data_IF_428137632363
#
_entry.id   IF_428137632363
#
_cell.length_a   1.000
_cell.length_b   1.000
_cell.length_c   1.000
_cell.angle_alpha   90.00
_cell.angle_beta   90.00
_cell.angle_gamma   90.00
#
_symmetry.space_group_name_H-M   'P 1'
#
loop_
_entity.id
_entity.type
_entity.pdbx_description
1 polymer ?
#
# COMPACT_ATOMS: atom_id res chain seq x y z
N UNK A 1 -5.08 -14.76 27.95
CA UNK A 1 -5.45 -13.91 26.68
C UNK A 1 -4.02 -13.89 26.67
N UNK A 2 -2.91 -14.21 25.25
CA UNK A 2 -1.81 -13.70 25.07
C UNK A 2 -1.80 -12.22 24.76
N UNK A 3 -0.96 -11.41 25.33
CA UNK A 3 -0.25 -10.53 24.90
C UNK A 3 0.12 -10.45 23.44
N UNK A 4 -0.05 -9.54 22.44
CA UNK A 4 0.49 -9.37 20.98
C UNK A 4 1.77 -8.18 21.18
N UNK A 5 2.63 -7.67 20.81
CA UNK A 5 3.27 -6.73 21.10
C UNK A 5 3.47 -6.04 18.99
N UNK A 6 2.39 -5.03 18.96
CA UNK A 6 1.87 -4.74 17.34
C UNK A 6 3.08 -4.07 16.93
N UNK A 7 3.80 -3.49 17.43
CA UNK A 7 5.04 -2.33 16.83
C UNK A 7 6.43 -2.33 18.14
N UNK A 8 7.22 -2.62 17.45
CA UNK A 8 8.64 -2.77 18.08
C UNK A 8 9.81 -1.70 17.41
N UNK A 9 9.73 -0.43 17.91
CA UNK A 9 10.97 0.62 17.07
C UNK A 9 12.06 1.10 17.76
N UNK A 10 13.14 0.82 16.87
CA UNK A 10 14.23 1.90 18.00
C UNK A 10 14.24 3.10 16.45
N UNK A 11 13.82 4.15 16.96
CA UNK A 11 14.46 5.56 15.90
C UNK A 11 15.56 6.25 16.22
N UNK A 12 16.46 6.25 15.41
CA UNK A 12 17.61 7.44 15.57
C UNK A 12 17.58 8.45 14.61
N UNK A 13 17.23 10.04 15.44
CA UNK A 13 16.74 10.91 14.82
C UNK A 13 18.79 11.32 15.32
N UNK A 14 18.94 11.57 13.43
CA UNK A 14 20.33 12.50 13.44
C UNK A 14 20.16 13.75 12.54
N UNK A 15 19.07 14.12 12.48
CA UNK A 15 18.92 15.41 12.08
C UNK A 15 18.97 15.42 10.67
N UNK A 16 19.57 16.41 10.28
CA UNK A 16 20.37 16.75 8.49
C UNK A 16 21.01 15.09 8.20
N UNK A 17 21.23 15.12 8.79
CA UNK A 17 21.22 13.45 8.56
C UNK A 17 20.35 12.03 7.93
N UNK A 18 19.19 12.71 8.34
CA UNK A 18 17.78 11.58 8.42
C UNK A 18 17.88 10.89 9.67
N UNK A 19 17.32 10.29 9.18
CA UNK A 19 16.32 8.75 10.07
C UNK A 19 16.82 7.61 10.29
N UNK A 20 17.05 6.94 11.87
CA UNK A 20 17.34 5.40 10.95
C UNK A 20 16.14 5.10 11.50
N UNK A 21 15.41 4.08 11.02
CA UNK A 21 14.33 3.23 12.24
C UNK A 21 14.82 1.62 11.98
N UNK A 22 14.96 1.02 12.83
CA UNK A 22 15.23 -0.03 12.98
C UNK A 22 13.75 -0.73 13.52
N UNK A 23 13.05 -1.63 13.05
CA UNK A 23 11.56 -2.05 13.41
C UNK A 23 11.53 -3.57 13.72
N UNK A 24 11.41 -4.24 14.86
CA UNK A 24 11.45 -5.81 14.98
C UNK A 24 10.18 -5.99 14.46
N UNK A 25 8.75 -5.01 14.41
CA UNK A 25 7.14 -5.52 13.84
C UNK A 25 7.07 -4.43 13.43
N UNK A 26 5.61 -4.27 12.47
CA UNK A 26 4.65 -3.53 11.97
C UNK A 26 5.24 -2.29 11.08
N UNK A 27 6.22 -2.36 10.60
CA UNK A 27 6.65 -1.32 9.73
C UNK A 27 7.17 -1.47 8.55
N UNK A 28 7.09 -1.00 7.13
CA UNK A 28 7.04 -1.57 6.14
C UNK A 28 8.39 -0.66 5.24
N UNK A 29 9.31 -0.97 4.19
CA UNK A 29 9.81 -0.47 3.49
C UNK A 29 9.50 0.47 2.09
N UNK A 30 9.63 1.38 1.40
CA UNK A 30 8.85 2.45 0.43
C UNK A 30 7.65 1.11 -0.26
N UNK A 31 8.35 -0.09 -0.67
CA UNK A 31 7.50 -0.79 -1.51
C UNK A 31 6.63 -1.10 -0.31
N UNK A 32 6.56 -1.56 0.33
CA UNK A 32 5.28 -2.29 1.02
C UNK A 32 4.72 -1.31 1.92
N UNK A 33 5.34 0.32 2.00
CA UNK A 33 4.50 1.40 2.41
C UNK A 33 3.42 2.42 1.32
N UNK A 34 3.85 2.04 -0.26
CA UNK A 34 3.67 2.95 -1.21
C UNK A 34 2.60 2.13 -2.15
N UNK A 35 2.18 0.94 -1.87
CA UNK A 35 1.71 0.29 -3.03
C UNK A 35 0.37 0.69 -2.98
N UNK A 36 -0.39 1.01 -2.00
CA UNK A 36 -1.71 1.45 -1.93
C UNK A 36 -2.17 2.84 -1.80
N UNK A 37 -1.50 3.43 -2.41
CA UNK A 37 -1.70 5.27 -2.54
C UNK A 37 -2.86 5.87 -3.18
N UNK A 38 -3.74 5.26 -3.42
CA UNK A 38 -5.10 6.36 -4.42
C UNK A 38 -5.92 6.76 -3.38
N UNK A 39 -6.33 7.73 -3.78
CA UNK A 39 -6.86 8.61 -2.73
C UNK A 39 -8.04 7.38 -2.33
N UNK A 40 -8.53 7.82 -1.29
CA UNK A 40 -10.00 6.74 -0.60
C UNK A 40 -10.29 7.93 0.48
N UNK A 41 -11.78 7.22 0.61
CA UNK A 41 -12.18 7.79 1.76
C UNK A 41 -12.06 6.88 3.42
N UNK A 42 -12.16 5.81 2.89
CA UNK A 42 -11.97 4.50 3.84
C UNK A 42 -10.92 3.67 3.88
N UNK A 43 -11.20 2.81 2.79
CA UNK A 43 -10.73 1.92 2.32
C UNK A 43 -10.97 1.71 0.90
N UNK A 44 -9.53 1.10 -0.14
CA UNK A 44 -9.61 1.16 -1.45
C UNK A 44 -10.51 -0.30 -2.10
N UNK A 45 -10.80 -0.57 -2.74
CA UNK A 45 -11.55 -1.10 -3.41
C UNK A 45 -11.01 -2.43 -2.93
N UNK A 46 -9.89 -3.15 -3.41
CA UNK A 46 -9.13 -4.43 -3.18
C UNK A 46 -8.70 -4.90 -1.74
N UNK A 47 -9.13 -3.59 -0.92
CA UNK A 47 -8.52 -3.55 0.74
C UNK A 47 -9.68 -4.21 1.70
N UNK A 48 -11.16 -4.38 0.84
CA UNK A 48 -11.69 -4.62 2.04
C UNK A 48 -12.17 -5.88 1.77
N UNK A 49 -12.08 -6.51 2.69
CA UNK A 49 -12.22 -7.83 3.45
C UNK A 49 -13.41 -8.70 2.38
N UNK A 50 -13.45 -9.83 1.52
CA UNK A 50 -14.40 -10.84 1.42
C UNK A 50 -14.06 -11.92 1.80
N UNK A 51 -15.34 -12.87 0.73
CA UNK A 51 -14.78 -14.62 0.90
C UNK A 51 -13.66 -14.87 -0.08
N UNK A 52 -12.59 -15.00 0.08
CA UNK A 52 -12.12 -15.63 -0.79
C UNK A 52 -10.84 -14.68 -0.86
N UNK A 53 -9.69 -14.88 -1.71
CA UNK A 53 -8.15 -14.50 -1.34
C UNK A 53 -8.25 -13.85 -2.80
N UNK A 54 -8.20 -12.45 -2.07
CA UNK A 54 -7.75 -11.19 -2.76
C UNK A 54 -6.06 -11.23 -3.57
N UNK A 55 -5.80 -10.77 -4.98
CA UNK A 55 -4.51 -10.65 -4.67
C UNK A 55 -4.08 -9.00 -4.04
N UNK A 56 -3.14 -8.88 -3.42
CA UNK A 56 -2.16 -7.95 -3.11
C UNK A 56 -1.53 -6.95 -4.20
N UNK A 57 -1.19 -5.56 -3.95
CA UNK A 57 -0.57 -4.75 -4.79
C UNK A 57 0.64 -4.72 -5.10
N UNK A 58 1.18 -5.63 -4.00
CA UNK A 58 2.59 -5.93 -4.27
C UNK A 58 3.42 -7.36 -3.12
N UNK A 59 4.29 -7.83 -4.03
CA UNK A 59 5.16 -8.62 -2.93
C UNK A 59 5.91 -8.24 -2.04
N UNK A 60 6.00 -6.82 -0.61
CA UNK A 60 7.51 -6.79 -0.65
C UNK A 60 7.08 -7.54 0.56
N UNK A 61 8.87 -7.12 0.82
CA UNK A 61 9.76 -8.20 1.88
C UNK A 61 8.68 -8.02 3.23
N UNK A 62 9.14 -8.97 4.04
CA UNK A 62 8.70 -8.81 5.53
C UNK A 62 9.17 -7.41 6.44
N UNK A 63 8.14 -7.30 7.04
CA UNK A 63 7.99 -5.87 8.02
C UNK A 63 8.74 -6.06 9.27
N UNK A 64 9.05 -7.54 9.25
CA UNK A 64 9.77 -7.75 10.64
C UNK A 64 11.60 -7.84 10.51
N UNK A 65 12.00 -7.24 11.69
CA UNK A 65 13.58 -6.87 12.01
C UNK A 65 13.89 -6.47 10.53
N UNK A 66 13.24 -4.93 10.11
CA UNK A 66 13.54 -4.16 8.99
C UNK A 66 14.18 -2.74 9.59
N UNK A 67 15.20 -2.71 9.27
CA UNK A 67 16.24 -1.07 9.01
C UNK A 67 15.51 -0.37 7.79
N UNK A 68 14.70 1.29 8.69
CA UNK A 68 14.34 1.89 7.37
C UNK A 68 15.12 3.36 7.44
N UNK A 69 15.46 3.68 6.38
CA UNK A 69 16.38 5.55 6.50
C UNK A 69 15.59 5.79 5.48
N UNK A 70 14.88 7.15 6.54
CA UNK A 70 14.30 8.19 5.74
C UNK A 70 15.58 9.75 5.33
N UNK A 71 15.29 10.40 4.79
CA UNK A 71 16.27 10.92 4.48
C UNK A 71 15.23 12.39 3.38
N UNK A 72 15.51 13.50 3.89
CA UNK A 72 14.92 14.81 3.11
C UNK A 72 15.88 15.19 2.49
N UNK A 73 15.84 15.07 0.63
CA UNK A 73 17.07 15.32 -0.09
C UNK A 73 17.34 16.90 0.07
N UNK A 74 16.09 17.23 -0.21
CA UNK A 74 15.57 18.61 -0.94
C UNK A 74 14.10 19.02 -0.30
N UNK A 75 13.82 20.39 -0.16
CA UNK A 75 12.65 20.69 0.05
C UNK A 75 11.33 20.22 -0.70
N UNK A 76 10.48 19.88 -0.39
CA UNK A 76 9.54 18.71 -0.86
C UNK A 76 9.97 17.29 -1.87
N UNK A 77 10.89 16.87 -1.30
CA UNK A 77 12.00 15.56 -2.08
C UNK A 77 12.46 14.80 -1.08
N UNK A 78 11.79 13.76 -0.51
CA UNK A 78 12.04 12.89 0.19
C UNK A 78 13.18 11.14 -0.64
N UNK A 79 13.50 10.68 0.41
CA UNK A 79 14.48 9.34 -0.24
C UNK A 79 14.03 8.17 1.23
N UNK A 80 13.94 7.39 0.74
CA UNK A 80 13.47 5.97 1.65
C UNK A 80 14.27 4.69 0.94
N UNK A 81 14.73 4.44 1.76
CA UNK A 81 15.13 3.28 1.66
C UNK A 81 14.94 1.84 3.12
N UNK A 82 14.92 0.90 3.01
CA UNK A 82 14.89 -0.16 3.78
C UNK A 82 15.61 -1.22 3.13
N UNK A 83 16.05 -1.95 4.51
CA UNK A 83 16.67 -3.32 4.20
C UNK A 83 16.30 -4.72 5.50
N UNK A 84 15.48 -5.87 5.03
CA UNK A 84 15.24 -6.74 5.64
C UNK A 84 16.37 -7.99 5.71
N UNK A 85 17.00 -8.41 6.59
CA UNK A 85 18.22 -9.04 6.65
C UNK A 85 17.47 -10.46 6.28
N UNK A 86 18.21 -11.50 5.70
CA UNK A 86 18.23 -13.09 6.00
C UNK A 86 17.68 -13.66 7.21
N UNK A 87 16.04 -14.72 6.92
CA UNK A 87 15.90 -14.88 8.39
C UNK A 87 16.77 -16.21 8.86
N UNK A 88 17.76 -16.38 7.72
CA UNK A 88 18.48 -17.46 8.36
C UNK A 88 18.02 -18.79 8.00
N UNK A 89 17.01 -18.98 7.46
CA UNK A 89 16.64 -19.98 6.36
C UNK A 89 17.42 -20.00 4.99
N UNK A 90 17.93 -21.53 5.02
CA UNK A 90 18.42 -21.72 3.95
C UNK A 90 17.79 -21.49 2.35
N UNK A 91 18.37 -20.87 1.84
CA UNK A 91 17.87 -20.30 0.33
C UNK A 91 17.13 -18.86 0.40
N UNK A 92 16.86 -18.19 1.43
CA UNK A 92 16.23 -16.76 1.97
C UNK A 92 17.56 -16.09 1.89
N UNK A 93 17.37 -15.21 1.44
CA UNK A 93 18.62 -13.74 1.10
C UNK A 93 17.84 -12.65 1.52
N UNK A 94 19.14 -11.47 2.30
CA UNK A 94 18.35 -10.41 2.73
C UNK A 94 17.58 -9.81 1.65
N UNK A 95 16.75 -8.65 1.33
CA UNK A 95 15.92 -8.07 1.08
C UNK A 95 16.13 -6.27 0.91
N UNK A 96 16.00 -5.38 -0.02
CA UNK A 96 16.27 -3.85 -0.26
C UNK A 96 15.30 -3.72 -1.01
N UNK A 97 14.81 -2.64 -0.57
CA UNK A 97 13.58 -1.30 -1.22
C UNK A 97 14.26 0.06 -1.33
N UNK A 98 14.53 1.14 -2.27
CA UNK A 98 14.49 2.21 -2.21
C UNK A 98 13.35 3.00 -2.87
N UNK A 99 12.76 4.45 -2.86
CA UNK A 99 11.85 5.22 -3.52
C UNK A 99 12.33 6.51 -2.96
N UNK A 100 11.65 7.54 -3.92
CA UNK A 100 11.45 8.72 -4.32
C UNK A 100 10.03 9.29 -4.14
N UNK A 101 9.97 10.03 -3.12
CA UNK A 101 8.43 10.69 -3.29
C UNK A 101 8.91 12.61 -3.06
N UNK A 102 8.20 13.07 -4.05
CA UNK A 102 8.04 14.29 -4.27
C UNK A 102 6.64 14.98 -3.81
N UNK A 103 6.65 16.19 -3.22
CA UNK A 103 5.53 16.72 -2.94
C UNK A 103 5.47 18.07 -3.00
N UNK A 104 6.83 18.66 -3.22
CA UNK A 104 7.30 20.29 -3.72
C UNK A 104 6.49 21.28 -4.84
N UNK A 105 5.41 20.67 -5.15
CA UNK A 105 4.56 21.49 -5.78
C UNK A 105 3.03 21.03 -5.50
N UNK A 106 1.99 22.53 -5.06
CA UNK A 106 1.08 22.58 -4.17
C UNK A 106 -0.23 21.45 -4.79
N UNK A 107 -0.25 20.41 -3.70
CA UNK A 107 -1.67 19.61 -4.77
C UNK A 107 -1.08 18.41 -5.12
N UNK A 108 0.11 18.49 -5.44
CA UNK A 108 0.83 17.15 -6.26
C UNK A 108 1.86 16.53 -5.28
N UNK A 109 2.00 15.14 -5.02
CA UNK A 109 2.32 14.03 -4.79
C UNK A 109 3.21 13.35 -6.28
N UNK A 110 4.58 12.82 -6.75
CA UNK A 110 4.50 11.73 -7.35
C UNK A 110 5.58 10.67 -6.11
N UNK A 111 5.59 9.40 -6.16
CA UNK A 111 6.34 8.52 -5.67
C UNK A 111 6.34 7.50 -6.82
N UNK A 112 7.82 6.98 -6.10
CA UNK A 112 8.58 5.57 -7.40
C UNK A 112 9.41 5.16 -6.45
N UNK A 113 8.89 3.83 -6.57
CA UNK A 113 9.72 2.74 -5.69
C UNK A 113 10.00 1.72 -6.24
N UNK A 114 11.40 0.98 -5.64
CA UNK A 114 11.17 -0.46 -6.24
C UNK A 114 12.36 -1.00 -4.67
N UNK A 115 12.12 -2.40 -5.45
CA UNK A 115 13.23 -3.60 -4.26
C UNK A 115 13.20 -4.82 -4.63
N UNK A 116 13.56 -5.63 -3.92
CA UNK A 116 13.89 -6.98 -4.52
C UNK A 116 12.91 -7.69 -2.88
N UNK A 117 12.38 -8.62 -2.92
CA UNK A 117 12.03 -9.97 -1.57
C UNK A 117 12.68 -11.21 -1.91
N UNK A 118 13.75 -11.16 -1.77
CA UNK A 118 14.65 -12.67 -1.42
C UNK A 118 14.08 -13.49 -0.45
N UNK A 119 13.11 -13.06 0.30
CA UNK A 119 12.95 -13.78 1.85
C UNK A 119 11.47 -14.86 1.40
N UNK A 120 11.25 -14.64 0.19
CA UNK A 120 10.11 -15.82 -0.91
C UNK A 120 11.28 -16.94 -0.79
N UNK A 121 10.38 -17.63 -1.04
CA UNK A 121 11.26 -19.11 -1.98
C UNK A 121 11.60 -19.04 -2.93
N UNK A 122 11.19 -18.02 -4.19
CA UNK A 122 11.47 -17.11 -5.21
C UNK A 122 11.71 -15.55 -4.94
N UNK A 123 13.31 -15.35 -5.58
CA UNK A 123 12.86 -13.88 -5.68
C UNK A 123 12.15 -13.08 -6.66
N UNK A 124 11.48 -12.38 -5.79
CA UNK A 124 10.33 -11.24 -6.44
C UNK A 124 11.23 -9.45 -6.45
N UNK A 125 10.96 -9.34 -7.75
CA UNK A 125 11.18 -7.92 -8.32
C UNK A 125 10.22 -6.91 -7.91
N UNK A 126 9.71 -5.80 -7.57
CA UNK A 126 9.02 -4.77 -7.32
C UNK A 126 9.13 -3.72 -7.69
N UNK A 127 8.38 -2.95 -8.70
CA UNK A 127 8.49 -1.61 -8.90
C UNK A 127 7.12 -0.79 -8.69
N UNK A 128 7.04 0.45 -8.55
CA UNK A 128 5.86 0.96 -8.20
C UNK A 128 5.95 2.34 -8.70
N UNK A 129 4.83 2.95 -9.00
CA UNK A 129 4.70 4.17 -9.82
C UNK A 129 3.93 4.93 -9.27
N UNK A 130 3.22 6.15 -8.57
CA UNK A 130 2.24 6.40 -8.20
C UNK A 130 2.30 8.06 -8.47
N UNK A 131 0.91 9.10 -8.63
CA UNK A 131 0.91 9.97 -9.02
C UNK A 131 -0.78 10.15 -8.26
N UNK A 132 -0.06 11.46 -7.18
CA UNK A 132 -1.99 12.01 -6.45
C UNK A 132 -1.68 13.56 -7.14
N UNK A 133 -3.45 13.81 -7.40
CA UNK A 133 -3.55 15.56 -7.54
C UNK A 133 -4.61 16.12 -6.84
N UNK A 134 -4.31 16.72 -5.83
CA UNK A 134 -5.35 17.63 -5.49
C UNK A 134 -5.75 18.69 -5.97
N UNK A 135 -7.15 19.11 -6.13
CA UNK A 135 -7.45 20.39 -6.57
C UNK A 135 -9.13 20.52 -5.65
N UNK A 136 -8.71 21.90 -5.11
CA UNK A 136 -9.60 21.98 -3.81
C UNK A 136 -10.53 21.13 -3.36
N UNK A 137 -11.89 20.84 -3.58
CA UNK A 137 -12.31 19.73 -2.98
C UNK A 137 -11.88 17.95 -3.12
N UNK A 138 -11.42 17.99 -4.52
CA UNK A 138 -11.12 16.64 -5.12
C UNK A 138 -9.77 16.40 -5.27
N UNK A 139 -9.76 14.70 -4.59
CA UNK A 139 -8.26 14.52 -5.10
C UNK A 139 -8.16 13.13 -6.06
N UNK A 140 -7.83 12.82 -7.11
CA UNK A 140 -7.36 12.09 -7.81
C UNK A 140 -6.21 11.03 -8.23
N UNK A 141 -5.77 10.11 -8.16
CA UNK A 141 -4.98 9.43 -8.24
C UNK A 141 -4.66 8.41 -9.32
N UNK A 142 -3.51 8.00 -9.45
CA UNK A 142 -3.34 6.83 -10.76
C UNK A 142 -2.01 6.18 -9.91
N UNK A 143 -1.94 4.80 -9.91
CA UNK A 143 -0.55 3.85 -9.58
C UNK A 143 -0.80 2.74 -10.63
N UNK A 144 0.54 2.08 -10.44
CA UNK A 144 0.70 0.95 -11.45
C UNK A 144 1.95 0.76 -10.27
N UNK A 145 1.63 -0.71 -10.08
CA UNK A 145 2.82 -1.69 -9.24
C UNK A 145 3.36 -3.02 -10.37
N UNK A 146 4.77 -3.38 -10.12
CA UNK A 146 4.84 -4.29 -10.84
C UNK A 146 5.51 -5.42 -10.03
N UNK A 147 5.09 -6.61 -10.16
CA UNK A 147 5.89 -7.89 -9.57
C UNK A 147 6.67 -8.86 -10.06
N UNK A 148 7.39 -8.77 -10.68
CA UNK A 148 8.64 -9.91 -11.23
C UNK A 148 8.58 -10.80 -10.37
N UNK A 149 8.43 -11.92 -10.57
CA UNK A 149 8.59 -13.09 -9.55
C UNK A 149 9.24 -14.03 -10.77
N UNK A 150 10.77 -15.13 -10.15
CA UNK A 150 11.77 -15.65 -10.54
C UNK A 150 10.61 -17.27 -10.34
N UNK A 151 9.40 -17.10 -9.87
CA UNK A 151 8.33 -18.52 -10.28
C UNK A 151 8.09 -18.35 -11.35
N UNK A 152 7.93 -19.29 -12.32
CA UNK A 152 7.16 -19.45 -13.86
C UNK A 152 5.62 -18.96 -13.61
N UNK A 153 5.25 -18.25 -14.33
CA UNK A 153 3.52 -17.54 -14.34
C UNK A 153 3.27 -17.06 -13.00
N UNK A 154 4.07 -15.88 -12.57
CA UNK A 154 3.81 -15.50 -11.59
C UNK A 154 4.02 -14.26 -11.24
N UNK A 155 4.02 -13.45 -12.13
CA UNK A 155 4.67 -12.04 -12.25
C UNK A 155 3.25 -11.76 -12.48
N UNK A 156 2.79 -10.15 -11.44
CA UNK A 156 1.82 -9.50 -11.39
C UNK A 156 1.59 -7.77 -11.36
N UNK A 157 0.80 -7.48 -12.45
CA UNK A 157 0.74 -6.09 -12.78
C UNK A 157 -0.87 -5.65 -12.24
N UNK A 158 -0.25 -4.85 -11.42
CA UNK A 158 -1.08 -3.60 -10.88
C UNK A 158 -1.58 -2.68 -11.06
N UNK A 159 -2.75 -2.29 -11.51
CA UNK A 159 -2.86 -1.06 -11.53
C UNK A 159 -4.32 -0.22 -10.95
N UNK A 160 -4.24 0.93 -10.20
CA UNK A 160 -5.60 1.41 -9.65
C UNK A 160 -5.61 3.07 -10.05
N UNK A 161 -6.83 3.28 -9.81
CA UNK A 161 -7.50 4.97 -9.83
C UNK A 161 -8.08 4.83 -8.58
N UNK A 162 -7.79 6.18 -8.20
CA UNK A 162 -8.63 6.56 -7.02
C UNK A 162 -9.03 8.01 -7.16
N UNK A 163 -10.36 8.49 -7.13
CA UNK A 163 -11.01 9.83 -7.21
C UNK A 163 -11.50 10.12 -5.13
N UNK A 164 -11.04 11.30 -4.59
CA UNK A 164 -12.32 11.45 -3.34
C UNK A 164 -12.13 13.08 -3.58
N UNK A 165 -13.60 13.11 -2.61
CA UNK A 165 -14.34 14.26 -2.73
C UNK A 165 -14.53 14.90 -1.62
N UNK A 166 -14.18 15.66 -1.20
CA UNK A 166 -14.44 16.28 0.33
C UNK A 166 -15.72 16.87 0.26
N UNK A 167 -16.90 16.75 0.56
CA UNK A 167 -18.45 17.03 0.14
C UNK A 167 -18.42 18.23 1.58
N UNK A 168 -18.03 18.06 2.72
CA UNK A 168 -17.76 19.11 3.61
C UNK A 168 -16.90 19.31 4.43
N UNK A 169 -15.79 20.04 5.54
CA UNK A 169 -15.23 19.56 6.54
C UNK A 169 -15.27 18.41 7.18
N UNK A 170 -16.63 17.66 7.17
CA UNK A 170 -16.69 16.47 8.11
C UNK A 170 -17.03 14.84 7.20
N UNK A 171 -17.21 15.50 6.09
CA UNK A 171 -17.62 14.29 5.47
C UNK A 171 -17.10 14.15 3.83
N UNK A 172 -16.22 12.92 3.55
CA UNK A 172 -15.50 12.94 2.39
C UNK A 172 -16.30 11.48 1.95
N UNK A 173 -16.35 11.43 0.32
CA UNK A 173 -16.34 10.02 -0.35
C UNK A 173 -15.80 10.06 -1.25
N UNK A 174 -15.61 8.58 -1.81
CA UNK A 174 -14.27 8.14 -2.84
C UNK A 174 -14.58 7.13 -3.10
N UNK A 175 -14.28 6.82 -4.57
CA UNK A 175 -14.93 5.65 -5.44
C UNK A 175 -13.59 5.40 -6.63
N UNK A 176 -12.85 3.99 -6.10
CA UNK A 176 -12.14 3.79 -6.84
C UNK A 176 -11.86 2.17 -7.56
N UNK A 177 -11.01 2.38 -8.43
CA UNK A 177 -11.13 1.10 -9.50
C UNK A 177 -9.70 0.11 -9.17
N UNK A 178 -9.45 -1.05 -8.88
CA UNK A 178 -8.13 -1.67 -9.68
C UNK A 178 -7.93 -2.62 -10.10
N UNK A 179 -7.05 -3.29 -10.83
CA UNK A 179 -6.92 -4.38 -11.68
C UNK A 179 -5.78 -5.15 -11.08
N UNK A 180 -5.87 -6.03 -11.18
CA UNK A 180 -4.18 -7.44 -11.60
C UNK A 180 -4.35 -8.26 -12.18
N UNK A 181 -3.38 -8.03 -13.34
CA UNK A 181 -3.08 -9.11 -14.02
C UNK A 181 -2.00 -10.32 -13.76
N UNK A 182 -2.67 -11.32 -13.79
CA UNK A 182 -1.53 -12.24 -13.10
C UNK A 182 -1.20 -13.50 -14.33
N UNK A 183 0.63 -13.21 -14.68
CA UNK A 183 1.03 -14.15 -15.73
C UNK A 183 0.51 -15.55 -15.85
N UNK A 184 -0.13 -15.81 -16.79
CA UNK A 184 -0.54 -17.10 -16.94
C UNK A 184 -2.33 -17.54 -16.51
N UNK A 185 -2.90 -16.17 -16.01
CA UNK A 185 -4.09 -16.26 -15.71
C UNK A 185 -5.25 -15.78 -17.18
N UNK A 186 -6.39 -16.46 -17.14
CA UNK A 186 -6.88 -15.99 -18.38
C UNK A 186 -7.82 -14.62 -18.45
N UNK A 187 -8.09 -14.32 -17.15
CA UNK A 187 -8.93 -13.37 -16.03
C UNK A 187 -7.97 -12.73 -15.51
N UNK A 188 -8.32 -11.01 -15.00
CA UNK A 188 -7.56 -10.13 -14.34
C UNK A 188 -8.73 -10.24 -13.14
N UNK A 189 -7.99 -9.88 -12.18
CA UNK A 189 -9.01 -9.64 -10.84
C UNK A 189 -9.26 -8.43 -10.87
N UNK A 190 -10.38 -7.76 -10.81
CA UNK A 190 -10.70 -6.41 -11.08
C UNK A 190 -11.56 -5.63 -9.13
N UNK A 191 -11.48 -4.99 -9.27
CA UNK A 191 -11.75 -4.55 -7.91
C UNK A 191 -12.79 -3.02 -8.05
N UNK A 192 -14.25 -2.80 -7.50
CA UNK A 192 -14.63 -1.45 -7.52
C UNK A 192 -15.15 -1.18 -6.46
N UNK A 193 -14.95 -0.05 -5.84
CA UNK A 193 -15.18 0.23 -4.76
C UNK A 193 -15.99 2.00 -4.41
N UNK A 194 -16.61 2.06 -3.68
CA UNK A 194 -17.20 3.17 -2.91
C UNK A 194 -17.13 3.26 -1.37
N UNK A 195 -16.51 4.22 -0.73
CA UNK A 195 -16.50 4.81 0.38
C UNK A 195 -16.60 5.65 0.80
N UNK A 196 -17.31 6.18 2.07
CA UNK A 196 -16.87 7.60 3.16
C UNK A 196 -16.26 7.38 4.15
N UNK A 197 -16.35 8.54 4.56
CA UNK A 197 -15.74 8.87 6.16
C UNK A 197 -16.59 10.59 7.04
N UNK A 198 -17.16 10.36 8.00
CA UNK A 198 -17.57 10.87 8.35
C UNK A 198 -17.29 11.14 9.59
N UNK A 199 -16.79 12.24 10.07
CA UNK A 199 -16.42 12.61 11.47
C UNK A 199 -17.49 13.85 12.18
N UNK A 200 -17.96 13.71 13.09
CA UNK A 200 -18.52 14.62 14.12
C UNK A 200 -18.37 14.70 15.58
N UNK A 201 -17.75 15.88 16.00
CA UNK A 201 -16.83 15.90 17.14
C UNK A 201 -15.67 14.69 17.50
N UNK A 202 -15.77 13.74 18.50
CA UNK A 202 -14.77 12.87 18.51
C UNK A 202 -15.08 11.52 18.12
N UNK A 203 -16.05 11.31 17.22
CA UNK A 203 -16.50 10.52 16.90
C UNK A 203 -16.13 10.66 15.32
N UNK A 204 -15.58 9.37 14.67
CA UNK A 204 -15.54 8.94 12.75
C UNK A 204 -16.56 7.59 12.56
N UNK A 205 -17.04 8.10 11.60
CA UNK A 205 -17.93 6.62 10.86
C UNK A 205 -17.49 6.73 9.69
N UNK A 206 -16.72 5.56 9.44
CA UNK A 206 -16.02 5.76 7.70
C UNK A 206 -16.53 4.18 7.56
N UNK A 207 -16.67 3.56 6.13
CA UNK A 207 -17.24 2.68 5.54
C UNK A 207 -17.21 2.50 3.86
N UNK A 208 -16.47 1.50 3.29
CA UNK A 208 -16.26 1.04 1.94
C UNK A 208 -16.96 0.09 1.64
N UNK A 209 -17.69 0.11 0.72
CA UNK A 209 -18.46 -1.37 -0.40
C UNK A 209 -17.76 -1.65 -1.34
N UNK A 210 -17.07 -2.85 -1.54
CA UNK A 210 -16.68 -3.51 -2.57
C UNK A 210 -16.78 -4.34 -3.79
N UNK A 211 -16.92 -4.46 -4.59
CA UNK A 211 -17.09 -5.60 -5.22
C UNK A 211 -15.62 -6.06 -6.39
N UNK A 212 -15.28 -7.41 -6.07
CA UNK A 212 -14.30 -8.07 -6.63
C UNK A 212 -14.70 -8.78 -7.77
N UNK A 213 -14.64 -8.68 -9.09
CA UNK A 213 -14.96 -9.76 -10.06
C UNK A 213 -13.25 -10.17 -10.33
N UNK A 214 -13.58 -11.89 -10.40
CA UNK A 214 -12.50 -13.22 -10.81
C UNK A 214 -11.28 -12.88 -9.31
N UNK A 215 -12.04 -12.94 -8.21
CA UNK A 215 -11.47 -13.08 -6.97
C UNK A 215 -10.06 -14.09 -7.24
N UNK A 216 -8.36 -13.31 -7.12
CA UNK A 216 -7.31 -14.34 -7.15
C UNK A 216 -7.24 -14.75 -8.47
N UNK A 217 -7.91 -14.16 -9.56
CA UNK A 217 -7.59 -14.36 -11.03
C UNK A 217 -8.31 -15.50 -11.78
N UNK A 218 -9.18 -15.87 -10.86
CA UNK A 218 -10.00 -17.15 -10.95
C UNK A 218 -11.77 -16.94 -11.76
N UNK A 219 -11.59 -17.27 -12.89
CA UNK A 219 -12.83 -16.91 -13.77
C UNK A 219 -14.16 -17.24 -12.74
N UNK A 220 -15.32 -16.53 -13.11
CA UNK A 220 -16.34 -16.40 -12.37
C UNK A 220 -15.88 -16.58 -10.80
N UNK A 221 -15.10 -16.24 -10.22
CA UNK A 221 -14.84 -15.86 -8.75
C UNK A 221 -15.41 -15.04 -8.18
N UNK A 222 -16.61 -14.19 -8.58
CA UNK A 222 -17.15 -12.81 -7.87
C UNK A 222 -17.40 -13.19 -6.95
N UNK A 223 -17.32 -11.55 -5.65
CA UNK A 223 -17.21 -11.56 -4.88
C UNK A 223 -17.64 -9.47 -4.30
N UNK A 224 -18.40 -9.72 -3.16
CA UNK A 224 -18.98 -8.81 -2.76
C UNK A 224 -18.20 -8.33 -1.20
N UNK A 225 -18.10 -7.16 -0.93
CA UNK A 225 -17.72 -7.29 1.14
C UNK A 225 -18.22 -5.62 1.42
N UNK A 226 -18.33 -5.49 2.69
CA UNK A 226 -18.48 -4.35 3.14
C UNK A 226 -17.62 -4.14 5.05
N UNK A 227 -17.10 -3.09 4.84
CA UNK A 227 -16.68 -2.57 6.14
C UNK A 227 -17.51 -1.68 6.60
N UNK A 228 -17.62 -1.47 7.91
CA UNK A 228 -17.57 -0.14 8.53
C UNK A 228 -17.20 0.13 10.27
N UNK A 229 -16.26 1.42 9.86
CA UNK A 229 -15.21 1.61 11.25
C UNK A 229 -16.17 2.56 11.89
N UNK A 230 -15.68 2.22 13.45
CA UNK A 230 -15.88 3.14 14.22
C UNK A 230 -15.10 3.51 15.17
N UNK A 231 -14.46 4.85 14.78
CA UNK A 231 -13.82 5.58 15.90
C UNK A 231 -13.82 6.61 17.17
N UNK A 232 -13.53 6.51 18.12
CA UNK A 232 -13.80 7.32 19.23
C UNK A 232 -12.57 8.13 19.19
N UNK A 233 -12.19 9.39 20.12
CA UNK A 233 -11.63 9.76 20.04
C UNK A 233 -12.09 10.55 21.42
N UNK A 234 -10.89 10.31 22.78
CA UNK A 234 -11.43 10.57 24.48
C UNK A 234 -10.41 11.74 24.27
#
# INVERSE_FOLDING_TARGET
GTSSVDTRNIVIDTGDMGKLTFSGDGTSGPVGSWDDMTPSANEEAHGVTINGTIKGATNAASTKNIFIYDYTVMDGLSFKASYTPSNGATALDSSMDYGLMYTGMEGLTLYAAMGENNNAANSIDNTIFGVKYAMGAFTIGYQVNESDSQAASSDEDFTAIGVSYAVSDDLSVSYNISEIDLEGSTENQEATGVSFSYTSGGMTISGTHSQVDNVGNSASADNTGYEVNFVFAF
#
